data_IF_030504379117
#
_entry.id   IF_030504379117
#
_cell.length_a   1.000
_cell.length_b   1.000
_cell.length_c   1.000
_cell.angle_alpha   90.00
_cell.angle_beta   90.00
_cell.angle_gamma   90.00
#
_symmetry.space_group_name_H-M   'P 1'
#
loop_
_entity.id
_entity.type
_entity.pdbx_description
1 polymer ?
#
# COMPACT_ATOMS: atom_id res chain seq x y z
N UNK A 1 16.18 -20.96 -7.82
CA UNK A 1 15.42 -19.78 -8.75
C UNK A 1 17.05 -18.77 -8.86
N UNK A 2 16.88 -18.48 -9.93
CA UNK A 2 17.95 -17.23 -10.35
C UNK A 2 17.73 -16.20 -9.20
N UNK A 3 18.65 -15.28 -8.66
CA UNK A 3 18.11 -13.93 -8.05
C UNK A 3 16.97 -13.39 -8.46
N UNK A 4 18.06 -13.01 -10.08
CA UNK A 4 16.91 -12.06 -10.39
C UNK A 4 15.41 -12.68 -10.60
N UNK A 5 14.91 -13.50 -10.81
CA UNK A 5 13.49 -14.27 -11.40
C UNK A 5 13.00 -14.02 -9.21
N UNK A 6 13.89 -14.17 -8.42
CA UNK A 6 13.39 -14.25 -6.89
C UNK A 6 12.89 -12.87 -7.14
N UNK A 7 13.26 -11.48 -6.88
CA UNK A 7 13.34 -10.22 -7.40
C UNK A 7 12.27 -9.61 -8.30
N UNK A 8 11.99 -9.96 -9.22
CA UNK A 8 10.86 -10.45 -10.67
C UNK A 8 10.04 -10.29 -10.09
N UNK A 9 9.59 -11.48 -9.17
CA UNK A 9 8.35 -12.04 -8.76
C UNK A 9 7.94 -10.97 -7.43
N UNK A 10 9.56 -10.82 -6.52
CA UNK A 10 8.62 -9.76 -5.19
C UNK A 10 8.48 -8.67 -6.26
N UNK A 11 8.81 -8.14 -6.39
CA UNK A 11 8.38 -6.42 -7.26
C UNK A 11 6.92 -6.46 -7.81
N UNK A 12 6.68 -8.00 -8.29
CA UNK A 12 5.52 -8.60 -9.23
C UNK A 12 4.41 -7.86 -8.05
N UNK A 13 4.63 -8.68 -6.80
CA UNK A 13 4.27 -9.22 -5.92
C UNK A 13 3.40 -7.68 -4.90
N UNK A 14 4.82 -7.17 -4.71
CA UNK A 14 4.61 -5.80 -4.25
C UNK A 14 3.47 -4.82 -5.07
N UNK A 15 3.78 -5.02 -6.62
CA UNK A 15 2.83 -3.94 -7.40
C UNK A 15 1.39 -4.14 -7.45
N UNK A 16 1.29 -5.85 -7.01
CA UNK A 16 -0.04 -6.34 -7.09
C UNK A 16 -0.61 -6.26 -5.44
N UNK A 17 0.28 -5.99 -4.97
CA UNK A 17 -0.16 -5.74 -3.29
C UNK A 17 -0.67 -4.07 -3.07
N UNK A 18 -0.01 -3.14 -3.66
CA UNK A 18 -0.20 -1.64 -4.13
C UNK A 18 -1.84 -1.40 -4.85
N UNK A 19 -2.12 -2.65 -6.49
CA UNK A 19 -3.08 -2.40 -7.06
C UNK A 19 -4.48 -2.87 -6.42
N UNK A 20 -4.33 -4.42 -4.76
CA UNK A 20 -5.05 -4.07 -4.01
C UNK A 20 -5.77 -3.22 -3.24
N UNK A 21 -4.53 -2.26 -2.56
CA UNK A 21 -4.56 -1.78 -1.58
C UNK A 21 -5.55 -0.39 -2.23
N UNK A 22 -5.19 0.18 -3.71
CA UNK A 22 -5.60 1.37 -4.04
C UNK A 22 -6.92 1.10 -4.76
N UNK A 23 -6.99 -0.03 -5.42
CA UNK A 23 -8.27 -0.20 -6.38
C UNK A 23 -9.60 -0.72 -5.33
N UNK A 24 -10.28 0.23 -5.11
CA UNK A 24 -11.40 -0.13 -4.02
C UNK A 24 -12.34 -0.21 -5.08
N UNK A 25 -13.01 -1.23 -5.86
CA UNK A 25 -13.67 -1.90 -6.85
C UNK A 25 -15.09 -1.81 -5.72
N UNK A 26 -15.49 -1.26 -5.47
CA UNK A 26 -16.76 -1.59 -4.64
C UNK A 26 -18.07 -1.96 -5.45
N UNK A 27 -18.48 -3.11 -5.01
CA UNK A 27 -20.28 -3.75 -5.33
C UNK A 27 -20.97 -3.65 -3.95
N UNK A 28 -22.00 -3.18 -4.71
CA UNK A 28 -23.48 -2.84 -3.71
C UNK A 28 -23.66 -4.44 -3.72
N UNK A 29 -23.72 -5.11 -2.78
CA UNK A 29 -24.39 -6.18 -2.13
C UNK A 29 -25.52 -5.85 -1.36
N UNK A 30 -26.76 -6.68 -1.11
CA UNK A 30 -27.95 -6.32 -0.43
C UNK A 30 -27.53 -4.66 0.35
N UNK A 31 -27.43 -3.75 -0.22
CA UNK A 31 -27.51 -2.48 0.44
C UNK A 31 -26.23 -2.13 0.73
N UNK A 32 -25.40 -2.89 1.13
CA UNK A 32 -23.76 -2.61 1.23
C UNK A 32 -22.80 -2.31 0.56
N UNK A 33 -22.14 -1.80 0.22
CA UNK A 33 -20.59 -1.58 -0.46
C UNK A 33 -19.81 -2.28 -0.26
N UNK A 34 -19.33 -3.58 -0.53
CA UNK A 34 -18.10 -4.33 -0.12
C UNK A 34 -17.08 -4.22 -1.49
N UNK A 35 -16.15 -4.10 -0.88
CA UNK A 35 -14.31 -4.21 -1.69
C UNK A 35 -14.37 -5.33 -2.35
N UNK A 36 -14.30 -5.52 -3.44
CA UNK A 36 -14.42 -7.03 -4.41
C UNK A 36 -12.77 -7.23 -4.45
N UNK A 37 -12.23 -6.72 -4.36
CA UNK A 37 -10.63 -6.46 -3.98
C UNK A 37 -10.27 -6.32 -2.32
N UNK A 38 -10.35 -7.07 -1.43
CA UNK A 38 -10.02 -7.08 -0.30
C UNK A 38 -8.74 -6.79 0.45
N UNK A 39 -8.40 -5.47 1.29
CA UNK A 39 -7.17 -4.89 1.53
C UNK A 39 -6.64 -5.71 1.95
N UNK A 40 -6.53 -6.88 3.19
CA UNK A 40 -6.12 -7.61 3.35
C UNK A 40 -5.63 -8.52 2.72
N UNK A 41 -5.98 -8.82 1.50
CA UNK A 41 -4.76 -9.61 0.32
C UNK A 41 -3.76 -8.82 -0.36
N UNK A 42 -3.54 -7.54 -0.22
CA UNK A 42 -2.73 -7.15 -0.18
C UNK A 42 -1.08 -6.75 0.47
N UNK A 43 -2.03 -7.32 2.23
CA UNK A 43 -0.54 -7.75 2.74
C UNK A 43 -0.22 -8.59 2.92
N UNK A 44 -0.89 -9.94 2.31
CA UNK A 44 -0.64 -11.18 2.35
C UNK A 44 0.48 -11.15 1.27
N UNK A 45 0.38 -10.21 0.14
CA UNK A 45 1.19 -10.11 -0.92
C UNK A 45 2.73 -9.52 -0.57
N UNK A 46 2.20 -8.66 0.25
CA UNK A 46 3.37 -7.69 1.08
C UNK A 46 4.35 -8.96 1.41
N UNK A 47 3.73 -9.27 2.75
CA UNK A 47 4.20 -10.80 3.38
C UNK A 47 4.98 -11.64 2.61
N UNK A 48 4.45 -11.87 1.48
CA UNK A 48 5.23 -12.78 0.77
C UNK A 48 5.97 -12.34 0.04
N UNK A 49 6.12 -11.14 -0.28
CA UNK A 49 7.23 -10.17 -1.32
C UNK A 49 8.48 -10.02 -0.07
N UNK A 50 8.27 -9.69 0.90
CA UNK A 50 9.65 -9.55 1.73
C UNK A 50 10.17 -10.78 2.24
N UNK A 51 9.76 -12.05 2.17
CA UNK A 51 9.96 -13.63 2.35
C UNK A 51 10.91 -13.72 1.23
N UNK A 52 10.76 -13.08 -0.13
CA UNK A 52 11.62 -13.20 -1.13
C UNK A 52 12.61 -12.55 -1.49
N UNK A 53 12.59 -11.21 -0.94
CA UNK A 53 13.39 -10.30 -0.56
C UNK A 53 14.42 -10.60 1.03
N UNK A 54 14.44 -11.46 1.31
CA UNK A 54 15.12 -11.77 2.20
C UNK A 54 16.83 -11.82 2.26
N UNK A 55 16.98 -11.06 2.81
CA UNK A 55 19.21 -10.71 2.80
C UNK A 55 19.28 -9.33 1.91
N UNK A 56 18.03 -9.22 0.98
CA UNK A 56 18.68 -7.83 -0.16
C UNK A 56 18.63 -6.45 0.24
N UNK A 57 17.56 -6.24 1.37
CA UNK A 57 17.45 -5.31 2.56
C UNK A 57 17.15 -5.73 3.71
N UNK A 58 18.28 -5.00 4.33
CA UNK A 58 18.22 -5.59 5.89
C UNK A 58 17.01 -5.13 6.75
N UNK A 59 16.01 -4.12 6.98
CA UNK A 59 15.48 -3.69 7.17
C UNK A 59 13.65 -4.29 7.12
N UNK A 60 14.10 -4.75 5.44
CA UNK A 60 12.74 -4.95 5.39
C UNK A 60 11.61 -5.97 5.65
N UNK A 61 12.85 -7.25 6.21
CA UNK A 61 12.06 -8.46 7.57
C UNK A 61 11.30 -7.71 8.72
N UNK A 62 11.85 -6.22 9.37
CA UNK A 62 11.09 -5.93 10.01
C UNK A 62 9.75 -5.22 10.19
N UNK A 63 8.99 -5.23 8.97
CA UNK A 63 7.89 -5.00 8.24
C UNK A 63 6.83 -6.35 8.40
N UNK A 64 7.37 -7.47 8.42
CA UNK A 64 6.75 -8.38 8.76
C UNK A 64 5.61 -8.36 9.44
N UNK A 65 5.76 -8.17 10.63
CA UNK A 65 4.85 -8.15 12.04
C UNK A 65 3.57 -7.07 11.60
N UNK A 66 4.27 -6.27 10.47
CA UNK A 66 3.48 -4.82 10.79
C UNK A 66 2.15 -5.13 9.19
N UNK A 67 2.55 -6.25 8.67
CA UNK A 67 1.81 -7.47 7.41
C UNK A 67 0.73 -7.82 8.27
N UNK A 68 1.38 -8.48 9.09
CA UNK A 68 0.36 -9.25 9.80
C UNK A 68 -0.76 -8.57 10.67
N UNK A 69 -0.42 -7.43 11.37
CA UNK A 69 -1.37 -6.60 11.92
C UNK A 69 -2.47 -6.19 11.45
N UNK A 70 -1.93 -5.22 10.33
CA UNK A 70 -2.72 -4.88 8.99
C UNK A 70 -3.56 -5.71 8.44
N UNK A 71 -3.20 -6.87 8.13
CA UNK A 71 -3.50 -7.67 7.59
C UNK A 71 -4.80 -8.17 8.09
N UNK A 72 -4.39 -8.42 9.55
CA UNK A 72 -5.90 -8.99 10.21
C UNK A 72 -6.57 -7.30 10.68
N UNK A 73 -6.37 -5.96 10.66
CA UNK A 73 -7.37 -5.45 11.08
C UNK A 73 -8.24 -5.34 10.16
N UNK A 74 -7.69 -4.99 8.14
CA UNK A 74 -8.20 -4.99 6.75
C UNK A 74 -9.10 -6.88 7.19
N UNK A 75 -8.59 -7.78 7.62
CA UNK A 75 -9.66 -8.57 7.43
C UNK A 75 -10.48 -8.99 8.35
N UNK A 76 -10.90 -8.62 9.43
CA UNK A 76 -11.79 -8.31 10.48
C UNK A 76 -12.45 -6.88 10.05
N UNK A 77 -12.70 -5.66 9.37
CA UNK A 77 -12.83 -4.93 8.76
C UNK A 77 -14.09 -5.29 7.58
N UNK A 78 -13.37 -6.41 6.86
CA UNK A 78 -14.01 -6.77 5.40
C UNK A 78 -15.07 -7.97 5.71
N UNK A 79 -14.53 -9.16 6.87
CA UNK A 79 -15.81 -9.82 7.63
C UNK A 79 -16.89 -9.26 8.24
N UNK A 80 -16.49 -7.73 8.71
CA UNK A 80 -17.59 -7.09 9.34
C UNK A 80 -18.59 -6.44 8.48
N UNK A 81 -18.34 -5.68 7.67
CA UNK A 81 -18.85 -5.40 6.24
C UNK A 81 -19.84 -6.34 5.80
N UNK A 82 -19.37 -7.47 5.33
CA UNK A 82 -20.16 -8.88 5.29
C UNK A 82 -21.21 -9.24 5.60
N UNK A 83 -20.89 -9.20 7.03
CA UNK A 83 -21.76 -10.07 8.43
C UNK A 83 -23.00 -8.79 8.57
N UNK A 84 -22.28 -7.86 8.71
CA UNK A 84 -23.14 -6.53 9.12
C UNK A 84 -23.29 -5.65 8.53
N UNK A 85 -22.65 -5.63 7.58
CA UNK A 85 -23.01 -3.68 6.74
C UNK A 85 -22.29 -3.09 7.44
N UNK A 86 -21.27 -2.74 8.83
CA UNK A 86 -20.63 -1.82 9.23
C UNK A 86 -19.44 -2.45 9.36
N UNK A 87 -18.62 -1.10 9.25
CA UNK A 87 -16.72 -1.20 9.52
C UNK A 87 -16.65 -1.31 11.19
N UNK A 88 -16.26 -2.52 11.65
CA UNK A 88 -16.05 -2.86 13.08
C UNK A 88 -15.10 -1.86 13.67
N UNK A 89 -13.72 -1.31 12.94
CA UNK A 89 -12.99 -0.92 13.16
C UNK A 89 -13.32 0.75 13.50
N UNK A 90 -14.23 1.08 12.97
CA UNK A 90 -14.93 2.68 13.13
C UNK A 90 -15.50 2.66 14.15
N UNK A 91 -16.02 1.97 15.31
CA UNK A 91 -16.43 2.10 16.39
C UNK A 91 -15.76 1.95 17.50
N UNK A 92 -14.41 1.97 17.02
CA UNK A 92 -13.42 2.29 17.83
C UNK A 92 -11.98 2.76 17.44
N UNK A 93 -12.23 4.52 17.58
CA UNK A 93 -11.81 5.51 16.94
C UNK A 93 -10.44 5.20 17.47
N UNK A 94 -9.79 5.25 18.71
CA UNK A 94 -8.27 5.12 19.03
C UNK A 94 -7.73 4.11 18.05
N UNK A 95 -8.04 2.38 18.32
CA UNK A 95 -7.94 1.40 17.74
C UNK A 95 -7.65 2.24 15.90
N UNK A 96 -8.54 2.55 15.51
CA UNK A 96 -8.65 3.09 13.75
C UNK A 96 -7.38 3.69 13.67
N UNK A 97 -7.56 4.82 14.36
CA UNK A 97 -6.04 5.88 14.44
C UNK A 97 -4.66 4.83 14.19
N UNK A 98 -4.91 4.48 15.68
CA UNK A 98 -3.41 3.60 15.51
C UNK A 98 -3.19 2.24 13.98
N UNK A 99 -4.05 2.01 13.43
CA UNK A 99 -4.10 1.19 12.38
C UNK A 99 -3.47 2.21 11.58
N UNK A 100 -3.77 3.01 11.02
CA UNK A 100 -4.20 4.18 10.21
C UNK A 100 -2.43 4.64 10.43
N UNK A 101 -1.87 5.06 11.88
CA UNK A 101 -0.75 5.39 12.04
C UNK A 101 0.27 3.91 11.29
N UNK A 102 -0.18 2.99 11.64
CA UNK A 102 0.91 1.96 11.50
C UNK A 102 1.10 1.72 9.71
N UNK A 103 -0.32 2.20 8.81
CA UNK A 103 -0.37 1.56 7.61
C UNK A 103 0.74 2.80 6.56
N UNK A 104 0.76 3.99 7.23
CA UNK A 104 1.24 5.07 6.26
C UNK A 104 3.01 4.86 6.90
N UNK A 105 3.05 4.59 8.33
CA UNK A 105 4.38 3.95 8.38
C UNK A 105 4.70 2.96 8.03
N UNK A 106 3.92 1.99 7.48
CA UNK A 106 4.13 0.67 6.33
C UNK A 106 4.71 0.98 5.30
N UNK A 107 3.93 1.67 4.41
CA UNK A 107 3.28 2.45 3.75
C UNK A 107 4.92 3.40 3.17
N UNK A 108 5.24 4.24 3.74
CA UNK A 108 6.60 4.62 3.93
C UNK A 108 7.76 3.94 4.29
N UNK A 109 7.80 3.41 5.01
CA UNK A 109 9.14 2.14 5.02
C UNK A 109 9.33 0.96 3.96
N UNK A 110 8.39 0.65 3.42
CA UNK A 110 8.31 -0.07 2.30
C UNK A 110 8.78 0.26 0.73
N UNK A 111 7.93 1.41 0.64
CA UNK A 111 8.75 2.35 -0.58
C UNK A 111 10.13 2.55 -0.46
N UNK A 112 10.40 2.92 1.25
CA UNK A 112 12.08 3.38 1.40
C UNK A 112 12.71 2.25 1.20
N UNK A 113 12.24 0.92 1.48
CA UNK A 113 13.19 0.06 1.28
C UNK A 113 12.90 0.05 -0.40
N UNK A 114 12.43 -0.64 -1.20
CA UNK A 114 12.35 -0.17 -2.40
C UNK A 114 13.00 0.68 -3.19
N UNK A 115 13.26 2.03 -2.66
CA UNK A 115 13.76 2.54 -3.07
C UNK A 115 15.39 2.04 -2.51
N UNK A 116 15.80 1.93 -2.12
CA UNK A 116 17.06 1.48 -1.48
C UNK A 116 17.77 -0.17 -2.68
N UNK A 117 16.63 -0.46 -2.27
CA UNK A 117 17.22 -1.87 -3.37
C UNK A 117 17.33 -1.30 -5.12
N UNK A 118 16.40 -0.55 -5.37
CA UNK A 118 16.95 -0.19 -6.46
C UNK A 118 18.09 0.52 -6.81
N UNK A 119 18.22 1.69 -5.83
CA UNK A 119 19.46 2.56 -5.81
C UNK A 119 20.99 1.58 -5.26
N UNK A 120 20.82 0.41 -4.95
CA UNK A 120 21.97 -0.91 -4.55
C UNK A 120 22.05 -1.21 -5.84
N UNK A 121 21.48 -1.07 -7.32
CA UNK A 121 22.00 -1.45 -8.47
C UNK A 121 21.74 -0.53 -9.39
N UNK A 122 22.57 0.87 -8.65
CA UNK A 122 22.80 1.89 -9.48
C UNK A 122 21.93 2.57 -10.47
N UNK A 123 20.17 2.68 -9.92
CA UNK A 123 19.11 2.79 -10.58
C UNK A 123 19.01 4.38 -9.60
N UNK A 124 18.85 4.95 -10.65
CA UNK A 124 17.96 6.68 -9.35
C UNK A 124 16.29 6.20 -8.93
N UNK A 125 16.23 6.25 -7.57
CA UNK A 125 15.00 6.15 -7.14
C UNK A 125 14.80 7.79 -6.78
N UNK A 126 15.10 8.60 -7.22
CA UNK A 126 14.66 10.21 -6.71
C UNK A 126 13.38 10.19 -6.30
N UNK A 127 12.52 9.70 -7.99
CA UNK A 127 11.04 9.51 -8.28
C UNK A 127 10.48 8.86 -6.93
N UNK A 128 10.79 7.41 -6.35
CA UNK A 128 10.19 6.53 -6.24
C UNK A 128 10.20 7.41 -4.31
N UNK A 129 11.51 7.98 -3.85
CA UNK A 129 11.39 8.64 -3.00
C UNK A 129 10.38 9.69 -2.69
N UNK A 130 10.53 10.99 -3.94
CA UNK A 130 8.74 12.06 -3.83
C UNK A 130 7.92 11.65 -4.03
N UNK A 131 7.16 10.17 -4.44
CA UNK A 131 5.96 9.86 -4.46
C UNK A 131 5.84 9.04 -2.88
N UNK A 132 6.85 8.41 -2.13
CA UNK A 132 6.65 8.19 -1.15
C UNK A 132 6.26 9.40 0.18
N UNK A 133 7.07 10.19 -0.08
CA UNK A 133 6.83 11.71 0.89
C UNK A 133 5.23 12.05 0.19
N UNK A 134 5.25 12.23 -0.89
CA UNK A 134 3.97 12.92 -1.32
C UNK A 134 2.84 11.86 -0.89
N UNK A 135 2.79 10.49 -1.00
CA UNK A 135 2.02 9.88 -0.31
C UNK A 135 1.53 9.95 1.01
N UNK A 136 2.45 9.84 2.02
CA UNK A 136 2.43 10.36 3.40
C UNK A 136 1.84 11.20 3.76
N UNK A 137 2.45 12.54 3.45
CA UNK A 137 2.12 13.85 3.16
C UNK A 137 -0.13 14.00 3.12
N UNK A 138 0.08 13.23 1.85
CA UNK A 138 -1.29 12.72 1.12
C UNK A 138 -2.35 12.48 2.15
N UNK A 139 -1.87 11.37 2.98
CA UNK A 139 -2.61 10.12 4.13
C UNK A 139 -2.98 10.99 5.03
N UNK A 140 -1.66 11.67 5.62
CA UNK A 140 -1.46 12.50 6.86
C UNK A 140 -2.56 13.72 6.73
N UNK A 141 -2.41 14.39 5.53
CA UNK A 141 -3.74 15.39 5.53
C UNK A 141 -5.20 14.77 5.53
N UNK A 142 -5.37 13.55 4.85
CA UNK A 142 -6.90 13.13 4.61
C UNK A 142 -7.69 12.46 5.81
N UNK A 143 -6.42 12.16 7.37
CA UNK A 143 -6.91 11.84 8.05
C UNK A 143 -7.15 13.10 9.33
N UNK A 144 -6.69 13.92 9.29
CA UNK A 144 -7.10 15.44 9.83
C UNK A 144 -8.68 15.32 9.88
N UNK A 145 -9.28 15.34 11.41
CA UNK A 145 -10.23 15.85 11.69
C UNK A 145 -10.93 16.75 11.29
N UNK A 146 -10.96 17.39 9.86
CA UNK A 146 -11.77 18.57 8.99
C UNK A 146 -13.27 18.10 8.69
N UNK A 147 -13.67 19.13 8.30
CA UNK A 147 -14.89 18.82 7.93
C UNK A 147 -15.34 18.89 6.19
N UNK A 148 -14.69 17.82 5.81
CA UNK A 148 -14.50 17.41 4.59
C UNK A 148 -15.81 16.94 3.45
N UNK A 149 -17.04 16.98 4.75
CA UNK A 149 -18.25 17.23 3.71
C UNK A 149 -18.65 18.28 3.28
N UNK A 150 -18.08 19.24 4.02
CA UNK A 150 -18.67 20.67 3.98
C UNK A 150 -17.55 21.34 2.60
N UNK A 151 -16.38 20.36 2.34
CA UNK A 151 -15.51 21.03 1.53
C UNK A 151 -15.43 20.08 0.45
N UNK A 152 -16.42 20.08 -0.07
CA UNK A 152 -16.68 19.00 -1.45
C UNK A 152 -15.67 19.45 -2.81
N UNK A 153 -15.17 20.74 -2.62
CA UNK A 153 -14.31 20.79 -3.92
C UNK A 153 -12.83 20.38 -3.21
N UNK A 154 -12.35 20.55 -2.28
CA UNK A 154 -11.22 20.00 -1.52
C UNK A 154 -10.81 18.64 -1.65
N UNK A 155 -12.13 17.70 -1.26
CA UNK A 155 -12.29 16.58 -1.00
C UNK A 155 -12.37 15.84 -2.19
N UNK A 156 -12.79 16.40 -3.59
CA UNK A 156 -12.80 16.11 -5.04
C UNK A 156 -11.35 15.66 -5.09
N UNK A 157 -10.56 17.40 -5.02
CA UNK A 157 -8.85 17.52 -5.14
C UNK A 157 -8.26 16.50 -4.54
N UNK A 158 -8.37 16.29 -3.61
CA UNK A 158 -7.67 14.86 -2.64
C UNK A 158 -8.10 13.64 -3.22
N UNK A 159 -9.13 13.66 -3.37
CA UNK A 159 -9.27 11.91 -4.29
C UNK A 159 -8.95 11.95 -5.81
N UNK A 160 -8.73 12.91 -6.46
CA UNK A 160 -8.19 13.41 -7.85
C UNK A 160 -6.55 12.94 -7.19
N UNK A 161 -6.18 13.88 -6.16
CA UNK A 161 -4.44 13.46 -5.84
C UNK A 161 -4.25 12.31 -5.70
N UNK A 162 -4.83 11.74 -5.20
CA UNK A 162 -4.95 10.13 -4.54
C UNK A 162 -4.64 9.10 -5.55
N UNK A 163 -5.47 9.15 -6.70
CA UNK A 163 -5.72 8.66 -7.80
C UNK A 163 -4.33 8.91 -8.76
N UNK A 164 -4.18 9.85 -9.08
CA UNK A 164 -2.83 10.12 -9.94
C UNK A 164 -1.65 10.30 -9.41
N UNK A 165 -1.34 10.21 -7.69
CA UNK A 165 -0.04 9.29 -7.11
C UNK A 165 -0.11 7.83 -7.24
N UNK A 166 -1.41 7.00 -6.74
CA UNK A 166 -1.36 5.67 -6.82
C UNK A 166 -0.92 5.60 -8.38
N UNK A 167 -1.73 6.19 -9.69
CA UNK A 167 -0.97 5.61 -10.93
C UNK A 167 0.20 5.74 -11.41
N UNK A 168 1.02 7.10 -10.81
CA UNK A 168 2.23 7.69 -10.91
C UNK A 168 3.37 6.67 -9.63
N UNK A 169 2.75 5.82 -8.69
CA UNK A 169 3.53 4.85 -7.95
C UNK A 169 3.28 3.47 -8.40
N UNK A 170 2.51 2.91 -8.85
CA UNK A 170 2.51 1.89 -9.81
C UNK A 170 3.22 1.72 -11.08
N UNK A 171 3.31 3.21 -11.51
CA UNK A 171 3.70 3.08 -12.79
C UNK A 171 5.68 3.30 -12.33
N UNK A 172 6.23 3.78 -11.70
CA UNK A 172 7.50 4.00 -11.12
C UNK A 172 7.54 2.32 -10.53
N UNK A 173 7.18 1.84 -9.98
CA UNK A 173 7.60 0.10 -9.40
C UNK A 173 7.37 -0.75 -11.07
N UNK A 174 6.86 -0.64 -11.70
CA UNK A 174 6.83 -1.12 -13.20
C UNK A 174 8.39 -1.25 -13.49
N UNK A 175 8.73 0.50 -13.66
CA UNK A 175 9.68 0.75 -14.44
C UNK A 175 11.19 0.23 -13.50
N UNK A 176 10.94 0.62 -12.14
CA UNK A 176 11.90 0.03 -11.18
C UNK A 176 11.95 -1.71 -11.65
N UNK A 177 10.62 -2.26 -11.44
CA UNK A 177 10.97 -3.83 -11.98
C UNK A 177 11.37 -3.66 -13.47
N UNK A 178 11.59 -3.21 -14.09
CA UNK A 178 12.04 -3.17 -15.79
C UNK A 178 13.43 -3.07 -15.52
N UNK A 179 13.50 -1.85 -15.25
CA UNK A 179 15.54 -2.03 -14.89
C UNK A 179 16.56 -2.66 -13.79
N UNK A 180 15.45 -3.19 -13.23
CA UNK A 180 16.64 -4.07 -12.29
C UNK A 180 16.44 -5.13 -12.16
N UNK A 181 15.46 -5.47 -13.76
CA UNK A 181 15.04 -7.22 -13.89
C UNK A 181 15.95 -7.51 -15.54
N UNK A 182 15.75 -6.53 -16.67
CA UNK A 182 16.14 -6.30 -18.17
C UNK A 182 17.43 -5.51 -17.84
N UNK A 183 17.73 -4.78 -17.32
CA UNK A 183 18.92 -4.07 -17.23
C UNK A 183 20.01 -4.69 -17.33
N UNK A 184 20.13 -6.21 -16.88
CA UNK A 184 21.39 -6.99 -17.06
C UNK A 184 21.72 -7.83 -18.07
N UNK A 185 21.06 -7.74 -19.28
CA UNK A 185 21.35 -8.14 -20.96
C UNK A 185 22.13 -6.79 -21.60
#
# INVERSE_FOLDING_TARGET
MTDTQQLRSALTRIIWGYLFLYLDLNLGVNGHSLSVLPNWVSYLLFFSAIGLLDGEVRDLPLLKPFCVLLGIAEGVNWLGVLLTGETVLYRFYLVYALVICISIYFNFQMLTDVAALVEARNIDAGALRGIRNGEAVLRAVTMLPLPWQDWELLSALLALAGIVMCLCMIGLLIRARKMCCEGTT
#
